data_IF_182433509139
#
_entry.id   IF_182433509139
#
_cell.length_a   1.000
_cell.length_b   1.000
_cell.length_c   1.000
_cell.angle_alpha   90.00
_cell.angle_beta   90.00
_cell.angle_gamma   90.00
#
_symmetry.space_group_name_H-M   'P 1'
#
loop_
_entity.id
_entity.type
_entity.pdbx_description
1 polymer ?
#
# COMPACT_ATOMS: atom_id res chain seq x y z
N UNK A 1 10.47 -33.41 -4.99
CA UNK A 1 9.95 -32.28 -5.54
C UNK A 1 8.68 -32.27 -5.85
N UNK A 2 7.64 -31.57 -5.47
CA UNK A 2 6.02 -31.44 -5.53
C UNK A 2 6.30 -31.03 -7.65
N UNK A 3 5.09 -31.69 -8.19
CA UNK A 3 5.21 -31.44 -9.34
C UNK A 3 4.40 -30.18 -9.56
N UNK A 4 5.44 -29.53 -10.44
CA UNK A 4 4.63 -28.37 -10.96
C UNK A 4 2.97 -28.07 -11.64
N UNK A 5 2.31 -27.02 -10.82
CA UNK A 5 0.77 -27.05 -12.12
C UNK A 5 1.12 -26.67 -13.18
N UNK A 6 0.23 -26.73 -14.24
CA UNK A 6 0.43 -27.14 -15.45
C UNK A 6 0.40 -24.66 -15.87
N UNK A 7 -0.37 -24.15 -14.94
CA UNK A 7 -0.54 -22.61 -15.02
C UNK A 7 1.02 -22.57 -14.78
N UNK A 8 1.59 -22.92 -13.48
CA UNK A 8 2.81 -22.97 -12.85
C UNK A 8 3.88 -22.93 -14.39
N UNK A 9 3.99 -23.75 -14.99
CA UNK A 9 4.90 -23.90 -15.99
C UNK A 9 4.65 -23.02 -17.26
N UNK A 10 3.48 -22.94 -17.61
CA UNK A 10 3.21 -22.21 -18.78
C UNK A 10 3.48 -20.59 -18.10
N UNK A 11 3.55 -20.01 -16.83
CA UNK A 11 3.86 -18.72 -16.40
C UNK A 11 6.01 -18.76 -16.23
N UNK A 12 6.11 -19.91 -16.09
CA UNK A 12 7.67 -20.10 -16.20
C UNK A 12 8.14 -19.96 -17.78
N UNK A 13 7.49 -20.73 -18.99
CA UNK A 13 7.49 -20.10 -20.08
C UNK A 13 7.55 -18.83 -20.73
N UNK A 14 6.95 -18.28 -19.85
CA UNK A 14 6.57 -16.80 -20.31
C UNK A 14 7.72 -15.80 -19.64
N UNK A 15 8.13 -16.14 -18.60
CA UNK A 15 8.85 -14.88 -17.62
C UNK A 15 10.42 -15.61 -17.38
N UNK A 16 11.31 -15.26 -17.97
CA UNK A 16 12.68 -15.73 -17.42
C UNK A 16 13.26 -14.76 -16.22
N UNK A 17 13.08 -15.24 -14.71
CA UNK A 17 13.24 -14.38 -13.97
C UNK A 17 14.92 -13.82 -13.57
N UNK A 18 15.79 -14.34 -14.66
CA UNK A 18 16.86 -13.44 -14.72
C UNK A 18 17.02 -12.22 -15.28
N UNK A 19 15.94 -12.42 -16.73
CA UNK A 19 16.01 -11.27 -17.53
C UNK A 19 15.16 -10.03 -16.36
N UNK A 20 15.88 -8.64 -17.03
CA UNK A 20 15.14 -7.18 -17.05
C UNK A 20 14.03 -6.88 -17.79
N UNK A 21 12.59 -6.57 -18.03
CA UNK A 21 11.85 -6.31 -18.96
C UNK A 21 11.26 -5.09 -18.88
N UNK A 22 11.08 -3.94 -19.71
CA UNK A 22 9.97 -3.15 -20.01
C UNK A 22 8.75 -2.88 -19.39
N UNK A 23 8.26 -1.94 -18.91
CA UNK A 23 6.69 -1.72 -18.43
C UNK A 23 5.86 -2.79 -19.28
N UNK A 24 6.05 -2.00 -20.49
CA UNK A 24 4.69 -2.25 -21.88
C UNK A 24 4.98 -3.72 -22.05
N UNK A 25 6.37 -4.48 -22.29
CA UNK A 25 6.47 -6.05 -22.01
C UNK A 25 6.13 -6.83 -20.62
N UNK A 26 6.14 -6.57 -19.63
CA UNK A 26 5.78 -6.73 -18.15
C UNK A 26 3.51 -6.50 -18.22
N UNK A 27 3.32 -5.46 -18.44
CA UNK A 27 1.74 -5.35 -19.15
C UNK A 27 1.07 -6.25 -19.63
N UNK A 28 1.99 -6.50 -21.37
CA UNK A 28 1.65 -7.70 -21.92
C UNK A 28 1.35 -8.95 -21.59
N UNK A 29 2.99 -9.34 -20.36
CA UNK A 29 2.55 -10.98 -19.69
C UNK A 29 1.19 -10.85 -19.32
N UNK A 30 1.21 -9.73 -18.17
CA UNK A 30 0.45 -9.70 -17.63
C UNK A 30 -1.45 -10.47 -17.76
N UNK A 31 -1.45 -8.90 -19.35
CA UNK A 31 -2.85 -9.16 -19.80
C UNK A 31 -2.74 -10.41 -20.18
N UNK A 32 -1.50 -11.61 -20.83
CA UNK A 32 -1.64 -12.95 -21.64
C UNK A 32 -2.22 -13.98 -20.28
N UNK A 33 -1.92 -13.63 -19.17
CA UNK A 33 -2.14 -14.20 -18.30
C UNK A 33 -3.03 -14.08 -16.87
N UNK A 34 -3.77 -13.01 -17.20
CA UNK A 34 -4.96 -12.64 -16.24
C UNK A 34 -6.02 -13.56 -16.25
N UNK A 35 -6.08 -13.76 -15.02
CA UNK A 35 -7.48 -14.73 -14.55
C UNK A 35 -8.94 -13.70 -15.41
N UNK A 36 -9.83 -14.53 -16.09
CA UNK A 36 -11.35 -13.93 -16.48
C UNK A 36 -12.37 -13.71 -15.65
N UNK A 37 -11.80 -14.53 -14.13
CA UNK A 37 -12.85 -14.87 -12.95
C UNK A 37 -13.49 -12.77 -12.42
N UNK A 38 -11.95 -12.52 -12.39
CA UNK A 38 -11.72 -10.62 -11.82
C UNK A 38 -10.78 -10.63 -12.23
N UNK A 39 -11.04 -8.71 -11.90
CA UNK A 39 -9.60 -8.07 -11.99
C UNK A 39 -8.81 -7.81 -10.65
N UNK A 40 -7.56 -8.30 -11.60
CA UNK A 40 -6.38 -8.73 -10.54
C UNK A 40 -5.88 -7.27 -10.83
N UNK A 41 -5.42 -6.96 -8.83
CA UNK A 41 -4.42 -5.94 -8.72
C UNK A 41 -3.17 -6.19 -9.40
N UNK A 42 -2.38 -5.16 -9.46
CA UNK A 42 -0.82 -4.84 -9.79
C UNK A 42 -0.03 -4.19 -8.54
N UNK A 43 0.67 -5.19 -7.79
CA UNK A 43 1.50 -4.41 -6.82
C UNK A 43 3.11 -4.30 -7.73
N UNK A 44 3.93 -3.63 -6.94
CA UNK A 44 4.80 -2.92 -7.24
C UNK A 44 5.89 -3.75 -5.84
N UNK A 45 6.92 -3.94 -6.40
CA UNK A 45 7.76 -4.41 -4.93
C UNK A 45 9.01 -3.78 -5.47
N UNK A 46 9.64 -2.63 -4.13
CA UNK A 46 10.97 -2.33 -4.35
C UNK A 46 11.30 -2.70 -3.83
N UNK A 47 12.70 -2.84 -3.83
CA UNK A 47 13.64 -3.45 -3.49
C UNK A 47 14.75 -2.46 -3.45
N UNK A 48 14.79 -1.88 -1.55
CA UNK A 48 15.27 -0.76 -1.13
C UNK A 48 17.04 -0.82 -0.94
N UNK A 49 17.97 -0.24 -0.72
CA UNK A 49 19.37 -0.16 -0.11
C UNK A 49 19.68 0.08 1.21
N UNK A 50 18.53 -0.18 2.20
CA UNK A 50 18.69 0.23 3.37
C UNK A 50 18.86 -0.96 3.97
N UNK A 51 19.17 -1.09 5.55
CA UNK A 51 19.70 -1.60 7.02
C UNK A 51 18.56 -1.52 7.47
N UNK A 52 17.12 -2.71 7.14
CA UNK A 52 15.58 -3.04 7.96
C UNK A 52 16.06 -3.14 9.64
N UNK A 53 17.17 -3.67 9.89
CA UNK A 53 17.76 -3.80 11.14
C UNK A 53 17.79 -2.55 12.35
N UNK A 54 17.67 -1.34 11.67
CA UNK A 54 18.11 -0.17 11.95
C UNK A 54 16.56 0.35 11.56
N UNK A 55 16.13 0.95 13.12
CA UNK A 55 14.74 1.91 13.18
C UNK A 55 14.78 2.83 12.53
N UNK A 56 15.61 3.90 12.11
CA UNK A 56 16.02 5.24 11.57
C UNK A 56 15.73 4.49 9.95
N UNK A 57 16.37 3.33 9.60
CA UNK A 57 16.20 3.03 8.07
C UNK A 57 14.86 2.79 7.71
N UNK A 58 14.27 2.51 8.70
CA UNK A 58 12.67 1.81 8.29
C UNK A 58 11.44 3.35 7.42
N UNK A 59 11.17 2.72 6.18
CA UNK A 59 11.00 4.07 5.21
C UNK A 59 9.03 3.18 5.52
N UNK A 60 7.98 4.31 5.85
CA UNK A 60 7.34 3.96 5.74
C UNK A 60 5.96 5.89 5.61
N UNK A 61 5.44 5.57 4.07
CA UNK A 61 4.73 6.63 4.03
C UNK A 61 3.16 6.38 3.61
N UNK A 62 2.57 7.03 2.74
CA UNK A 62 1.29 7.19 2.44
C UNK A 62 1.13 8.07 1.19
N UNK A 63 0.67 7.80 0.16
CA UNK A 63 0.66 8.31 -1.38
C UNK A 63 -1.01 8.00 -1.79
N UNK A 64 -1.22 9.52 -2.36
CA UNK A 64 -2.43 9.16 -3.19
C UNK A 64 -1.99 9.27 -4.69
N UNK A 65 -2.45 8.18 -5.03
CA UNK A 65 -2.09 7.97 -6.68
C UNK A 65 -2.89 8.94 -7.76
N UNK A 66 -2.26 9.57 -8.60
CA UNK A 66 -2.60 9.96 -9.90
C UNK A 66 -4.15 9.22 -10.23
N UNK A 67 -4.23 7.95 -10.71
CA UNK A 67 -5.65 7.14 -10.91
C UNK A 67 -5.70 6.30 -9.77
N UNK A 68 -6.90 6.33 -9.61
CA UNK A 68 -7.49 5.55 -8.22
C UNK A 68 -7.66 4.06 -8.45
N UNK A 69 -7.62 3.39 -7.17
CA UNK A 69 -7.71 1.90 -7.35
C UNK A 69 -8.91 1.62 -8.00
N UNK A 70 -9.56 2.34 -7.55
CA UNK A 70 -11.28 2.05 -7.16
C UNK A 70 -12.08 0.66 -6.38
N UNK A 71 -11.03 1.07 -5.35
CA UNK A 71 -11.81 0.49 -4.04
C UNK A 71 -12.71 1.28 -3.16
N UNK A 72 -13.55 0.84 -2.37
CA UNK A 72 -14.13 1.23 -1.41
C UNK A 72 -13.49 0.92 -0.36
N UNK A 73 -13.13 2.12 0.67
CA UNK A 73 -12.18 2.26 1.85
C UNK A 73 -12.76 2.23 2.59
N UNK A 74 -13.55 1.13 3.82
CA UNK A 74 -13.78 1.45 5.31
C UNK A 74 -13.29 2.30 6.43
N UNK A 75 -13.78 3.21 6.56
CA UNK A 75 -12.88 4.15 7.54
C UNK A 75 -13.28 4.36 8.51
N UNK A 76 -12.83 3.82 9.99
CA UNK A 76 -12.99 4.02 10.88
C UNK A 76 -12.08 5.39 12.02
N UNK A 77 -12.88 6.15 12.53
CA UNK A 77 -12.31 7.01 13.03
C UNK A 77 -12.15 7.36 14.40
N UNK A 78 -11.35 7.51 15.39
CA UNK A 78 -11.21 7.56 16.92
C UNK A 78 -11.31 9.40 16.66
N UNK A 79 -12.35 10.22 17.43
CA UNK A 79 -12.31 11.28 17.64
C UNK A 79 -13.72 11.92 18.56
N UNK A 80 -13.43 12.77 19.15
CA UNK A 80 -14.26 13.21 19.64
C UNK A 80 -14.68 14.83 19.56
N UNK A 81 -15.99 14.61 20.02
CA UNK A 81 -16.45 16.31 19.82
C UNK A 81 -16.33 17.05 18.70
N UNK A 82 -15.98 17.77 18.18
CA UNK A 82 -16.14 18.88 17.17
C UNK A 82 -15.10 17.79 15.96
N UNK A 83 -14.68 17.54 16.03
CA UNK A 83 -13.73 16.16 15.03
C UNK A 83 -14.23 15.65 15.50
N UNK A 84 -15.49 14.42 16.11
CA UNK A 84 -16.36 13.49 15.12
C UNK A 84 -17.31 14.24 14.64
N UNK A 85 -17.59 15.54 14.10
CA UNK A 85 -18.57 15.93 13.66
C UNK A 85 -18.18 16.30 12.16
N UNK A 86 -17.08 16.72 12.46
CA UNK A 86 -15.93 16.64 11.04
C UNK A 86 -15.90 15.58 10.03
N UNK A 87 -15.56 14.72 10.99
CA UNK A 87 -15.24 13.00 10.56
C UNK A 87 -16.55 12.66 10.28
N UNK A 88 -17.55 12.82 10.78
CA UNK A 88 -19.09 12.32 10.27
C UNK A 88 -19.73 13.33 8.93
N UNK A 89 -18.98 14.38 8.83
CA UNK A 89 -19.64 15.37 7.56
C UNK A 89 -18.58 15.07 6.71
N UNK A 90 -17.52 14.64 6.86
CA UNK A 90 -16.42 14.17 5.67
C UNK A 90 -16.85 12.30 5.26
N UNK A 91 -17.69 12.00 6.11
CA UNK A 91 -18.10 10.50 5.79
C UNK A 91 -17.87 9.41 6.05
N UNK A 92 -16.94 9.33 7.51
CA UNK A 92 -16.56 8.35 7.75
C UNK A 92 -17.47 7.37 8.21
N UNK A 93 -17.16 6.01 8.31
CA UNK A 93 -18.37 4.86 8.09
C UNK A 93 -18.05 4.45 9.57
N UNK A 94 -16.97 4.78 10.49
CA UNK A 94 -17.34 4.80 11.89
C UNK A 94 -16.81 5.59 12.43
N UNK A 95 -17.29 6.31 13.66
CA UNK A 95 -17.10 7.56 14.57
C UNK A 95 -17.24 6.90 15.88
N UNK A 96 -16.11 6.79 17.05
CA UNK A 96 -16.35 6.93 18.40
C UNK A 96 -15.11 6.85 18.92
N UNK A 97 -15.36 6.54 19.97
CA UNK A 97 -14.11 6.45 21.54
C UNK A 97 -14.04 4.85 21.84
N UNK A 98 -14.69 4.97 23.60
CA UNK A 98 -14.45 4.24 23.72
C UNK A 98 -15.46 2.62 23.03
N UNK A 99 -16.88 3.33 23.02
CA UNK A 99 -17.72 2.17 22.09
C UNK A 99 -17.38 1.93 21.09
N UNK A 100 -16.07 2.32 20.06
CA UNK A 100 -15.73 2.11 18.60
C UNK A 100 -14.31 1.14 19.47
N UNK A 101 -13.59 1.25 20.69
CA UNK A 101 -12.57 0.56 20.60
C UNK A 101 -13.59 -0.97 20.89
N UNK A 102 -14.31 -0.84 22.08
CA UNK A 102 -15.03 -2.18 22.79
C UNK A 102 -15.42 -3.05 21.04
N UNK A 103 -15.88 -2.23 20.73
CA UNK A 103 -16.16 -2.75 19.00
C UNK A 103 -15.05 -3.43 18.15
N UNK A 104 -13.89 -3.02 18.19
CA UNK A 104 -12.74 -3.53 17.77
C UNK A 104 -11.79 -4.54 18.66
N UNK A 105 -12.19 -4.48 20.19
CA UNK A 105 -11.79 -5.64 20.74
C UNK A 105 -12.69 -6.97 20.63
N UNK A 106 -13.80 -7.28 20.49
CA UNK A 106 -14.58 -8.16 20.18
C UNK A 106 -14.72 -8.44 18.62
N UNK A 107 -14.26 -7.92 17.84
CA UNK A 107 -14.10 -8.32 16.37
C UNK A 107 -14.90 -8.03 15.43
N UNK A 108 -15.97 -7.35 16.00
CA UNK A 108 -17.54 -6.82 14.90
C UNK A 108 -16.74 -6.49 14.06
N UNK A 109 -16.01 -5.28 14.17
CA UNK A 109 -15.79 -4.05 13.05
C UNK A 109 -14.63 -4.76 11.84
N UNK A 110 -14.61 -4.76 10.69
CA UNK A 110 -13.81 -5.41 9.73
C UNK A 110 -13.59 -3.57 8.86
N UNK A 111 -12.49 -3.14 8.68
CA UNK A 111 -12.24 -1.66 8.58
C UNK A 111 -10.99 -1.76 7.62
N UNK A 112 -10.80 -1.31 6.68
CA UNK A 112 -9.31 -0.93 6.03
C UNK A 112 -8.01 0.15 6.54
N UNK A 113 -8.62 0.90 6.73
CA UNK A 113 -8.08 2.35 7.52
C UNK A 113 -9.16 2.41 9.31
N UNK A 114 -7.84 3.35 9.96
CA UNK A 114 -8.14 3.55 11.07
C UNK A 114 -7.31 4.88 11.37
N UNK A 115 -7.78 6.13 11.80
CA UNK A 115 -7.98 7.24 11.89
C UNK A 115 -8.60 7.74 13.27
N UNK A 116 -6.86 8.61 13.64
CA UNK A 116 -6.94 8.50 15.02
C UNK A 116 -6.96 10.53 15.01
N UNK A 117 -7.55 11.25 16.10
CA UNK A 117 -6.96 12.59 16.95
C UNK A 117 -5.86 12.12 17.68
N UNK A 118 -4.96 13.08 18.22
CA UNK A 118 -3.84 12.94 18.60
C UNK A 118 -3.99 12.38 20.24
N UNK A 119 -5.44 13.27 21.08
CA UNK A 119 -6.03 13.02 22.35
C UNK A 119 -6.51 11.35 21.99
N UNK A 120 -7.18 11.31 21.24
CA UNK A 120 -8.03 9.73 21.10
C UNK A 120 -6.75 8.45 20.85
N UNK A 121 -5.12 8.95 20.52
CA UNK A 121 -4.42 7.95 20.57
C UNK A 121 -3.62 6.92 21.80
N UNK A 122 -4.52 7.66 23.20
CA UNK A 122 -4.51 7.43 24.53
C UNK A 122 -5.37 5.84 24.88
N UNK A 123 -6.23 5.70 23.55
CA UNK A 123 -7.08 4.78 23.73
C UNK A 123 -7.18 4.06 22.68
N UNK A 124 -6.62 4.06 21.10
CA UNK A 124 -6.10 3.37 20.55
C UNK A 124 -4.32 2.69 20.97
N UNK A 125 -3.87 3.11 21.77
CA UNK A 125 -2.53 2.94 22.33
C UNK A 125 -3.06 1.63 23.23
N UNK A 126 -4.05 1.42 23.64
CA UNK A 126 -4.72 -0.24 24.30
C UNK A 126 -5.33 -1.26 23.08
N UNK A 127 -5.63 -0.76 21.91
CA UNK A 127 -6.00 -1.48 20.88
C UNK A 127 -4.42 -2.00 20.37
N UNK A 128 -3.47 -1.69 20.85
CA UNK A 128 -2.46 -2.06 19.71
C UNK A 128 -2.13 -3.78 19.60
N UNK A 129 -2.70 -4.38 20.66
CA UNK A 129 -2.58 -5.93 20.79
C UNK A 129 -3.29 -6.43 19.07
N UNK A 130 -4.59 -5.51 18.71
CA UNK A 130 -5.76 -5.81 17.62
C UNK A 130 -5.38 -5.42 16.62
N UNK A 131 -4.80 -3.64 16.15
CA UNK A 131 -4.53 -3.01 15.57
C UNK A 131 -3.10 -3.30 15.12
N UNK A 132 -2.20 -3.73 15.43
CA UNK A 132 -0.59 -4.18 15.24
C UNK A 132 -0.78 -5.06 14.64
N UNK A 133 -0.93 -6.57 14.60
CA UNK A 133 -0.81 -7.34 13.87
C UNK A 133 -2.01 -7.03 12.41
N UNK A 134 -2.82 -6.30 12.44
CA UNK A 134 -3.58 -6.31 10.89
C UNK A 134 -3.05 -5.05 10.55
N UNK A 135 -2.22 -4.55 10.76
CA UNK A 135 -1.38 -3.28 10.22
C UNK A 135 -2.32 -1.72 10.32
N UNK A 136 -3.47 -1.98 10.72
CA UNK A 136 -4.05 -0.81 11.13
C UNK A 136 -3.87 0.17 12.07
N UNK A 137 -2.90 0.09 12.96
CA UNK A 137 -2.63 0.95 13.78
C UNK A 137 -2.30 2.83 13.09
N UNK A 138 -2.66 3.48 13.59
CA UNK A 138 -2.62 4.79 12.89
C UNK A 138 -1.46 5.12 13.60
N UNK A 139 -0.42 5.68 12.68
CA UNK A 139 0.70 6.63 12.53
C UNK A 139 0.66 7.75 11.71
N UNK A 140 2.05 8.82 12.82
CA UNK A 140 1.99 10.01 12.47
C UNK A 140 2.64 10.32 11.06
N UNK A 141 3.14 9.25 10.56
CA UNK A 141 4.22 9.32 9.28
C UNK A 141 3.31 9.06 8.68
N UNK A 142 2.62 8.28 8.61
CA UNK A 142 1.45 8.30 7.38
C UNK A 142 0.10 8.98 7.85
N UNK A 143 0.20 10.06 7.50
CA UNK A 143 -1.19 10.93 7.97
C UNK A 143 -2.19 10.60 8.61
N UNK A 144 -2.51 9.52 9.94
CA UNK A 144 -3.36 8.72 9.87
C UNK A 144 -3.42 9.44 11.51
N UNK A 145 -2.51 9.63 11.70
CA UNK A 145 -2.37 10.49 13.67
C UNK A 145 -2.65 11.78 12.76
N UNK A 146 -3.42 12.65 13.05
CA UNK A 146 -4.15 14.44 12.43
C UNK A 146 -5.55 14.84 13.54
N UNK A 147 -5.04 16.26 13.40
CA UNK A 147 -6.10 17.34 14.14
C UNK A 147 -7.04 17.72 12.97
N UNK A 148 -7.01 17.27 11.51
CA UNK A 148 -7.61 17.84 10.52
C UNK A 148 -8.19 16.11 9.58
N UNK A 149 -8.93 15.77 10.72
CA UNK A 149 -9.20 14.63 10.35
C UNK A 149 -10.26 14.41 9.16
N UNK A 150 -11.00 15.40 8.62
CA UNK A 150 -11.50 15.59 6.82
C UNK A 150 -10.99 15.34 5.85
N UNK A 151 -9.62 15.94 5.78
CA UNK A 151 -8.62 15.83 4.97
C UNK A 151 -8.26 14.33 4.79
N UNK A 152 -7.41 13.89 5.88
CA UNK A 152 -7.63 12.28 5.66
C UNK A 152 -8.49 11.60 5.45
N UNK A 153 -9.56 11.41 6.02
CA UNK A 153 -10.52 10.80 5.52
C UNK A 153 -10.48 11.06 3.94
N UNK A 154 -11.00 11.96 3.52
CA UNK A 154 -10.84 12.11 2.15
C UNK A 154 -9.64 11.62 1.35
N UNK A 155 -8.87 11.93 1.52
CA UNK A 155 -7.36 11.39 1.05
C UNK A 155 -7.41 9.63 1.12
N UNK A 156 -8.01 9.10 2.50
CA UNK A 156 -8.04 7.26 2.68
C UNK A 156 -9.17 7.05 1.54
N UNK A 157 -10.32 7.99 1.33
CA UNK A 157 -11.46 7.68 0.34
C UNK A 157 -11.03 7.95 -1.16
N UNK A 158 -10.20 8.62 -1.56
CA UNK A 158 -9.54 9.12 -2.71
C UNK A 158 -8.88 7.39 -2.97
N UNK A 159 -8.46 6.98 -2.70
CA UNK A 159 -7.36 5.43 -2.78
C UNK A 159 -6.31 5.29 -2.24
N UNK A 160 -5.95 6.23 -1.36
CA UNK A 160 -4.72 6.74 -0.61
C UNK A 160 -3.61 4.97 -0.23
N UNK A 161 -2.82 4.64 -0.97
CA UNK A 161 -1.83 3.56 -1.05
C UNK A 161 -0.68 3.72 0.62
N UNK A 162 -1.01 2.90 1.10
CA UNK A 162 0.09 2.88 2.21
C UNK A 162 1.02 1.99 2.16
N UNK A 163 2.33 1.52 2.64
CA UNK A 163 3.11 1.70 2.22
C UNK A 163 4.33 1.15 3.38
N UNK A 164 5.14 0.49 3.61
CA UNK A 164 5.92 0.05 5.12
C UNK A 164 7.19 -0.76 4.15
N UNK A 165 8.06 -1.12 4.57
CA UNK A 165 9.62 -1.84 4.39
C UNK A 165 9.44 -2.66 5.30
N UNK A 166 9.49 -4.01 4.44
CA UNK A 166 9.27 -5.23 5.69
C UNK A 166 10.46 -5.57 6.03
N UNK A 167 10.87 -6.98 6.46
CA UNK A 167 12.16 -7.11 7.56
C UNK A 167 13.43 -7.37 6.39
N UNK A 168 13.33 -7.48 4.97
CA UNK A 168 13.99 -7.56 4.10
C UNK A 168 14.69 -6.68 3.36
N UNK A 169 14.12 -5.44 3.70
CA UNK A 169 14.03 -3.83 3.18
C UNK A 169 13.25 -3.66 1.62
N UNK A 170 12.55 -4.52 1.51
CA UNK A 170 11.32 -4.50 0.60
C UNK A 170 9.96 -3.81 1.01
N UNK A 171 9.95 -2.69 -0.26
CA UNK A 171 8.34 -2.14 0.41
C UNK A 171 7.43 -2.63 -0.92
N UNK A 172 6.29 -2.91 -0.69
CA UNK A 172 4.80 -3.52 -0.95
C UNK A 172 3.90 -2.21 -1.20
N UNK A 173 3.50 -2.13 -2.17
CA UNK A 173 2.32 -1.21 -2.87
C UNK A 173 1.41 -1.49 -3.63
N UNK A 174 0.26 -1.79 -3.83
CA UNK A 174 -0.73 -1.88 -4.95
C UNK A 174 -0.50 -0.61 -5.61
N UNK A 175 -0.43 -0.12 -7.27
CA UNK A 175 -0.15 0.79 -7.83
C UNK A 175 -1.28 0.32 -9.30
N UNK A 176 -2.43 -0.32 -9.08
CA UNK A 176 -3.35 -0.33 -10.03
C UNK A 176 -4.01 -1.72 -10.33
N UNK A 177 -4.58 -1.66 -11.66
CA UNK A 177 -5.21 -3.02 -12.02
C UNK A 177 -4.81 -3.41 -13.55
N UNK A 178 -4.98 -4.89 -13.50
CA UNK A 178 -4.34 -5.53 -14.98
C UNK A 178 -5.28 -4.63 -15.82
N UNK A 179 -6.62 -4.23 -15.72
CA UNK A 179 -7.74 -3.49 -16.86
C UNK A 179 -7.11 -2.10 -17.39
N UNK A 180 -6.05 -1.65 -16.13
CA UNK A 180 -5.36 -0.63 -16.70
C UNK A 180 -4.68 0.07 -17.87
N UNK A 181 -4.64 0.88 -18.44
CA UNK A 181 -3.60 1.37 -19.07
C UNK A 181 -2.22 0.82 -19.17
N UNK A 182 -1.08 1.32 -20.08
CA UNK A 182 0.51 1.20 -19.54
C UNK A 182 0.51 2.45 -19.01
N UNK A 183 -0.03 3.99 -19.35
CA UNK A 183 0.31 4.91 -19.23
C UNK A 183 -0.36 5.11 -17.88
N UNK A 184 -1.08 5.20 -17.29
CA UNK A 184 -2.35 4.87 -16.10
C UNK A 184 -1.32 4.16 -14.80
N UNK A 185 -0.80 3.19 -15.21
CA UNK A 185 0.31 2.34 -14.32
C UNK A 185 1.49 2.95 -14.17
N UNK A 186 2.32 3.66 -15.85
CA UNK A 186 3.49 4.46 -15.34
C UNK A 186 3.20 5.59 -14.60
N UNK A 187 2.56 6.41 -14.48
CA UNK A 187 2.30 7.42 -14.19
C UNK A 187 2.21 7.27 -12.47
N UNK A 188 1.18 6.18 -12.11
CA UNK A 188 0.78 5.62 -10.47
C UNK A 188 2.48 5.11 -10.46
N UNK A 189 2.80 4.79 -10.90
CA UNK A 189 4.06 4.24 -10.72
C UNK A 189 5.73 5.08 -9.99
N UNK A 190 5.61 6.01 -11.11
CA UNK A 190 6.17 6.88 -11.41
C UNK A 190 6.01 8.02 -9.66
N UNK A 191 4.85 8.51 -9.74
CA UNK A 191 4.61 8.66 -8.24
C UNK A 191 4.99 8.06 -6.92
N UNK A 192 4.60 7.34 -7.17
CA UNK A 192 5.38 6.04 -5.75
C UNK A 192 6.65 5.95 -5.83
N UNK A 193 7.47 6.03 -7.12
CA UNK A 193 9.14 6.12 -6.86
C UNK A 193 9.96 7.22 -6.46
N UNK A 194 8.89 8.53 -6.54
CA UNK A 194 9.02 9.69 -6.27
C UNK A 194 8.51 10.14 -4.85
N UNK A 195 7.71 9.45 -4.43
CA UNK A 195 7.42 9.68 -2.97
C UNK A 195 8.61 8.40 -2.49
N UNK A 196 8.69 7.87 -2.52
CA UNK A 196 10.11 6.62 -1.83
C UNK A 196 11.35 7.57 -2.09
N UNK A 197 11.48 8.44 -3.10
CA UNK A 197 13.37 8.85 -3.40
C UNK A 197 12.94 9.81 -2.16
N UNK A 198 11.95 10.83 -1.89
CA UNK A 198 12.09 11.96 -1.10
C UNK A 198 12.24 10.78 0.45
N UNK A 199 11.27 9.74 0.96
CA UNK A 199 11.75 9.12 1.67
C UNK A 199 13.05 9.03 2.12
N UNK A 200 13.85 8.98 1.17
CA UNK A 200 15.04 7.97 1.63
C UNK A 200 15.85 9.07 2.88
N UNK A 201 16.44 7.98 3.53
CA UNK A 201 16.98 8.39 4.99
C UNK A 201 18.27 8.48 4.45
N UNK A 202 18.76 9.72 5.25
CA UNK A 202 20.08 10.19 5.39
C UNK A 202 21.58 9.38 5.31
N UNK A 203 20.66 8.63 6.15
CA UNK A 203 21.78 7.30 6.80
C UNK A 203 22.02 6.07 5.48
N UNK A 204 21.13 5.90 4.83
CA UNK A 204 21.48 5.12 3.55
C UNK A 204 21.99 5.40 2.56
N UNK A 205 23.14 4.68 2.64
CA UNK A 205 24.33 4.67 1.67
C UNK A 205 24.38 4.08 0.18
N UNK A 206 24.68 5.14 -0.95
CA UNK A 206 25.20 3.55 -2.19
C UNK A 206 23.81 3.69 -2.67
N UNK A 207 23.19 2.76 -4.02
CA UNK A 207 21.86 2.83 -4.78
C UNK A 207 20.69 2.84 -3.58
N UNK A 208 20.01 3.06 -3.73
CA UNK A 208 18.70 3.28 -3.25
C UNK A 208 17.68 2.64 -3.39
N UNK A 209 17.34 2.43 -4.75
CA UNK A 209 16.34 1.73 -5.61
C UNK A 209 17.54 0.50 -5.87
N UNK A 210 17.53 -0.55 -5.67
CA UNK A 210 18.43 -1.33 -6.05
C UNK A 210 17.34 -2.43 -6.86
N UNK A 211 16.25 -2.88 -7.43
CA UNK A 211 15.44 -3.77 -8.02
C UNK A 211 14.03 -3.09 -7.91
N UNK A 212 13.50 -2.77 -9.04
CA UNK A 212 11.67 -3.14 -8.91
C UNK A 212 10.93 -4.48 -9.74
N UNK A 213 9.97 -4.23 -9.13
CA UNK A 213 9.19 -6.13 -9.56
C UNK A 213 7.78 -5.61 -9.58
N UNK A 214 7.20 -6.14 -10.52
CA UNK A 214 5.38 -5.91 -10.72
C UNK A 214 5.18 -7.41 -10.69
N UNK A 215 3.85 -7.60 -10.13
CA UNK A 215 3.42 -8.90 -9.67
C UNK A 215 1.73 -8.58 -9.89
N UNK A 216 0.99 -9.57 -10.86
CA UNK A 216 -0.40 -9.34 -10.50
C UNK A 216 -0.91 -10.49 -9.44
N UNK A 217 -2.27 -10.64 -8.99
CA UNK A 217 -2.38 -11.36 -7.74
C UNK A 217 -2.09 -12.77 -8.27
N UNK A 218 -2.64 -13.07 -9.29
CA UNK A 218 -2.48 -14.55 -9.72
C UNK A 218 -1.20 -15.04 -10.99
N UNK A 219 -0.57 -13.77 -11.20
CA UNK A 219 0.65 -13.80 -12.24
C UNK A 219 1.80 -14.22 -11.74
N UNK A 220 2.82 -14.38 -12.75
CA UNK A 220 4.44 -13.93 -11.92
C UNK A 220 4.25 -12.95 -11.47
N UNK A 221 5.91 -12.84 -10.89
CA UNK A 221 6.32 -11.88 -10.55
C UNK A 221 7.56 -11.54 -11.82
N UNK A 222 7.56 -10.13 -12.40
CA UNK A 222 8.30 -9.92 -13.14
C UNK A 222 9.26 -8.47 -13.37
N UNK A 223 10.78 -8.89 -13.30
CA UNK A 223 12.18 -7.48 -13.22
C UNK A 223 11.43 -6.51 -14.04
N UNK A 224 11.65 -5.44 -13.48
CA UNK A 224 11.53 -4.27 -14.62
C UNK A 224 12.16 -3.15 -14.21
N UNK A 225 12.74 -2.71 -15.49
CA UNK A 225 13.38 -1.88 -15.41
C UNK A 225 13.33 -0.35 -14.95
N UNK A 226 14.03 0.08 -14.03
CA UNK A 226 13.30 1.31 -12.91
C UNK A 226 13.29 2.71 -14.08
N UNK A 227 13.95 2.61 -15.29
CA UNK A 227 13.73 3.57 -16.35
C UNK A 227 13.40 3.39 -17.14
N UNK A 228 12.30 2.77 -17.10
CA UNK A 228 11.33 2.43 -18.29
C UNK A 228 10.12 2.65 -17.00
N UNK A 229 10.06 3.19 -15.98
CA UNK A 229 8.96 3.60 -14.80
C UNK A 229 8.99 4.97 -14.95
N UNK A 230 10.08 5.75 -15.16
CA UNK A 230 10.02 7.24 -14.92
C UNK A 230 10.38 7.83 -16.29
N UNK A 231 8.84 8.73 -15.99
CA UNK A 231 9.03 9.83 -17.28
C UNK A 231 9.45 10.71 -17.16
#
# INVERSE_FOLDING_TARGET
>A
MSKLTKKKKQLLELVNPENTYSLEEAMNIFQKVKSNNFDESLDIALRLGIDPGKSDQNVRGAITLPHSLGKTVTVAVFADGDHAKEANDAGADFVGMEDLADKFKKEEIDVDVVISSQAAMKIVGQLGQVLGPKGLMPNPKTGTVTEKVGEAISNAKSGQVRFRTDKNGILHGCIGKVSFSSSQIQENAAAMLEEVKKLKPATAKGAYIRSVALSSTMGPGVKVSPASLVI
#
